data_IF_676426187309
#
_entry.id   IF_676426187309
#
_cell.length_a   1.000
_cell.length_b   1.000
_cell.length_c   1.000
_cell.angle_alpha   90.00
_cell.angle_beta   90.00
_cell.angle_gamma   90.00
#
_symmetry.space_group_name_H-M   'P 1'
#
loop_
_entity.id
_entity.type
_entity.pdbx_description
1 polymer ?
#
# COMPACT_ATOMS: atom_id res chain seq x y z
N UNK A 1 -10.86 -4.48 23.71
CA UNK A 1 -10.37 -5.35 22.36
C UNK A 1 -11.75 -4.95 21.40
N UNK A 2 -12.02 -4.14 20.76
CA UNK A 2 -12.83 -4.16 19.69
C UNK A 2 -12.35 -5.55 18.81
N UNK A 3 -13.81 -6.19 18.04
CA UNK A 3 -13.90 -7.16 17.43
C UNK A 3 -13.04 -7.39 16.26
N UNK A 4 -12.52 -6.46 15.89
CA UNK A 4 -11.52 -6.38 14.57
C UNK A 4 -10.08 -5.72 15.09
N UNK A 5 -9.83 -5.27 16.23
CA UNK A 5 -8.61 -4.53 16.57
C UNK A 5 -8.11 -2.74 15.85
N UNK A 6 -9.29 -2.57 15.72
CA UNK A 6 -9.59 -0.96 15.74
C UNK A 6 -10.95 -0.62 16.07
N UNK A 7 -11.08 0.81 16.38
CA UNK A 7 -12.00 1.44 16.32
C UNK A 7 -13.18 2.10 15.17
N UNK A 8 -13.85 2.22 15.88
CA UNK A 8 -15.20 3.26 14.34
C UNK A 8 -14.19 4.13 13.59
N UNK A 9 -13.37 5.37 14.23
CA UNK A 9 -12.71 6.25 14.20
C UNK A 9 -11.33 5.56 12.79
N UNK A 10 -11.26 4.87 13.33
CA UNK A 10 -9.99 4.19 12.75
C UNK A 10 -10.67 4.11 11.35
N UNK A 11 -11.42 3.11 11.11
CA UNK A 11 -11.97 2.86 10.00
C UNK A 11 -12.24 3.99 9.42
N UNK A 12 -13.04 5.11 9.78
CA UNK A 12 -13.25 6.47 8.85
C UNK A 12 -12.09 6.89 8.41
N UNK A 13 -10.74 7.02 9.27
CA UNK A 13 -9.82 7.24 8.25
C UNK A 13 -9.36 6.88 7.78
N UNK A 14 -9.11 5.18 7.95
CA UNK A 14 -8.47 4.54 6.45
C UNK A 14 -9.37 4.74 5.33
N UNK A 15 -10.38 5.00 5.62
CA UNK A 15 -11.57 5.19 4.17
C UNK A 15 -11.19 6.51 3.45
N UNK A 16 -10.82 7.49 4.66
CA UNK A 16 -10.17 9.31 4.25
C UNK A 16 -9.16 9.25 3.27
N UNK A 17 -8.06 8.56 4.28
CA UNK A 17 -7.08 8.30 3.48
C UNK A 17 -5.84 7.18 2.50
N UNK A 18 -7.13 6.27 2.26
CA UNK A 18 -6.28 5.34 1.23
C UNK A 18 -6.21 6.02 -0.04
N UNK A 19 -6.92 6.64 -0.15
CA UNK A 19 -7.10 7.27 -1.88
C UNK A 19 -5.92 7.83 -2.20
N UNK A 20 -5.46 8.91 -0.89
CA UNK A 20 -4.08 9.74 -1.56
C UNK A 20 -3.30 8.70 -1.25
N UNK A 21 -3.06 7.66 -0.11
CA UNK A 21 -2.05 6.81 -0.08
C UNK A 21 -1.75 5.81 -1.94
N UNK A 22 -2.66 5.56 -1.79
CA UNK A 22 -2.93 4.55 -3.54
C UNK A 22 -2.57 5.79 -4.89
N UNK A 23 -3.11 6.89 -4.97
CA UNK A 23 -2.38 7.73 -5.78
C UNK A 23 -0.85 8.27 -5.05
N UNK A 24 0.08 8.16 -4.40
CA UNK A 24 0.99 8.36 -3.99
C UNK A 24 1.98 7.35 -4.19
N UNK A 25 1.75 6.00 -3.62
CA UNK A 25 2.17 4.84 -4.25
C UNK A 25 2.22 4.45 -6.27
N UNK A 26 1.12 4.84 -6.47
CA UNK A 26 1.43 5.27 -7.67
C UNK A 26 1.99 5.70 -8.73
N UNK A 27 2.20 6.94 -8.54
CA UNK A 27 3.08 7.80 -8.85
C UNK A 27 4.14 7.52 -8.47
N UNK A 28 4.50 6.64 -7.56
CA UNK A 28 6.30 6.48 -6.95
C UNK A 28 6.34 5.47 -8.37
N UNK A 29 5.02 4.05 -8.58
CA UNK A 29 5.63 2.98 -9.02
C UNK A 29 5.59 3.76 -11.24
N UNK A 30 4.59 4.62 -11.14
CA UNK A 30 4.58 5.59 -12.59
C UNK A 30 6.52 6.13 -12.99
N UNK A 31 7.33 6.85 -11.62
CA UNK A 31 8.33 7.31 -11.68
C UNK A 31 9.34 5.80 -11.62
N UNK A 32 9.33 5.02 -11.13
CA UNK A 32 9.93 3.62 -11.56
C UNK A 32 9.75 2.75 -13.04
N UNK A 33 8.64 3.09 -13.48
CA UNK A 33 8.93 2.65 -14.73
C UNK A 33 9.41 3.35 -16.22
N UNK A 34 9.44 4.59 -15.69
CA UNK A 34 9.66 5.60 -16.45
C UNK A 34 11.35 5.49 -16.84
N UNK A 35 11.94 5.74 -15.83
CA UNK A 35 13.10 5.26 -14.90
C UNK A 35 13.50 3.78 -15.71
N UNK A 36 12.95 2.85 -15.77
CA UNK A 36 13.05 1.49 -16.57
C UNK A 36 12.90 1.63 -17.82
N UNK A 37 12.58 2.56 -18.51
CA UNK A 37 11.74 2.62 -19.66
C UNK A 37 13.19 3.19 -20.45
N UNK A 38 13.65 4.30 -19.87
CA UNK A 38 15.32 4.79 -19.98
C UNK A 38 16.35 4.13 -19.57
N UNK A 39 16.33 2.92 -19.36
CA UNK A 39 17.56 2.34 -18.88
C UNK A 39 18.21 1.87 -20.11
N UNK A 40 19.14 1.01 -19.44
CA UNK A 40 19.67 0.25 -20.90
C UNK A 40 19.18 -0.69 -21.02
N UNK A 41 19.66 -1.88 -22.80
CA UNK A 41 19.06 -2.55 -23.08
C UNK A 41 18.56 -2.30 -25.06
N UNK A 42 17.65 -3.34 -25.03
CA UNK A 42 16.89 -2.97 -26.58
C UNK A 42 15.27 -2.94 -26.32
N UNK A 43 14.84 -2.26 -27.04
CA UNK A 43 13.24 -1.96 -26.37
C UNK A 43 12.93 -3.28 -25.97
N UNK A 44 12.58 -5.10 -27.01
CA UNK A 44 12.16 -5.52 -26.56
C UNK A 44 12.15 -5.93 -24.86
N UNK A 45 14.05 -5.87 -24.48
CA UNK A 45 14.11 -6.01 -23.11
C UNK A 45 13.13 -5.80 -21.99
N UNK A 46 13.36 -4.45 -22.79
CA UNK A 46 12.96 -3.17 -21.48
C UNK A 46 11.02 -3.46 -21.48
N UNK A 47 10.48 -3.16 -22.78
CA UNK A 47 9.13 -3.70 -22.76
C UNK A 47 8.36 -5.14 -21.87
N UNK A 48 9.18 -5.64 -22.56
CA UNK A 48 9.14 -7.11 -21.30
C UNK A 48 8.96 -6.85 -19.54
N UNK A 49 9.92 -6.35 -19.32
CA UNK A 49 10.52 -6.22 -18.14
C UNK A 49 9.67 -5.28 -17.48
N UNK A 50 9.32 -4.25 -18.15
CA UNK A 50 8.37 -3.45 -17.66
C UNK A 50 6.40 -4.09 -17.64
N UNK A 51 6.22 -5.10 -18.47
CA UNK A 51 5.13 -5.63 -18.87
C UNK A 51 4.89 -6.54 -17.19
N UNK A 52 6.11 -7.42 -16.75
CA UNK A 52 6.38 -8.55 -15.99
C UNK A 52 6.02 -7.78 -14.65
N UNK A 53 6.35 -6.68 -14.80
CA UNK A 53 6.87 -5.67 -13.09
C UNK A 53 5.25 -5.03 -13.07
N UNK A 54 4.64 -4.11 -13.76
CA UNK A 54 3.45 -4.25 -13.84
C UNK A 54 2.06 -5.18 -13.52
N UNK A 55 2.53 -6.19 -14.00
CA UNK A 55 1.52 -7.40 -13.56
C UNK A 55 2.14 -8.07 -12.38
N UNK A 56 2.96 -7.47 -11.89
CA UNK A 56 3.19 -7.78 -10.63
C UNK A 56 2.76 -6.51 -9.18
N UNK A 57 2.99 -5.41 -9.78
CA UNK A 57 2.56 -4.44 -8.91
C UNK A 57 0.99 -4.34 -8.97
N UNK A 58 0.46 -4.56 -10.32
CA UNK A 58 -1.05 -4.58 -9.93
C UNK A 58 -1.93 -5.54 -9.21
N UNK A 59 -0.57 -6.62 -8.37
CA UNK A 59 -1.43 -7.12 -7.11
C UNK A 59 -1.73 -6.30 -5.69
N UNK A 60 -0.62 -5.18 -5.59
CA UNK A 60 -0.41 -4.82 -4.71
C UNK A 60 -1.60 -3.97 -4.05
N UNK A 61 -1.80 -3.86 -2.64
CA UNK A 61 -2.99 -3.18 -1.67
C UNK A 61 -2.88 -2.19 -2.21
N UNK A 62 -1.41 -1.04 -2.64
CA UNK A 62 -1.27 0.24 -2.89
C UNK A 62 -1.55 0.68 -4.43
N UNK A 63 -2.01 -0.52 -5.03
CA UNK A 63 -2.74 -0.10 -6.75
C UNK A 63 -4.11 -0.41 -6.59
N UNK A 64 -4.55 -2.06 -5.89
CA UNK A 64 -5.87 -2.64 -5.88
C UNK A 64 -6.39 -3.17 -4.64
N UNK A 65 -6.63 -2.41 -3.62
CA UNK A 65 -7.49 -2.85 -2.48
C UNK A 65 -8.34 -3.36 -2.26
N UNK A 66 -8.74 -4.21 -1.68
CA UNK A 66 -10.30 -5.12 -1.05
C UNK A 66 -10.37 -4.34 -0.35
N UNK A 67 -11.78 -3.20 -0.03
CA UNK A 67 -12.31 -2.60 1.30
C UNK A 67 -13.33 -3.49 1.56
N UNK A 68 -13.02 -3.79 3.06
CA UNK A 68 -13.81 -4.39 3.92
C UNK A 68 -13.25 -4.09 5.58
N UNK A 69 -14.18 -4.02 6.63
CA UNK A 69 -13.92 -3.77 7.95
C UNK A 69 -12.97 -5.36 8.32
N UNK A 70 -12.98 -6.47 7.66
CA UNK A 70 -12.61 -7.49 8.07
C UNK A 70 -11.24 -7.44 7.69
N UNK A 71 -10.53 -6.47 6.16
CA UNK A 71 -9.63 -6.64 6.35
C UNK A 71 -8.45 -5.50 6.34
N UNK A 72 -9.20 -4.68 7.07
CA UNK A 72 -8.77 -3.15 7.39
C UNK A 72 -6.95 -3.40 7.82
N UNK A 73 -6.89 -4.14 9.02
CA UNK A 73 -5.48 -4.55 9.86
C UNK A 73 -4.43 -4.72 8.50
N UNK A 74 -5.52 -6.40 7.92
CA UNK A 74 -4.56 -6.88 6.51
C UNK A 74 -3.82 -6.02 5.46
N UNK A 75 -4.48 -4.65 5.03
CA UNK A 75 -4.64 -3.78 3.77
C UNK A 75 -3.21 -3.00 4.78
N UNK A 76 -3.53 -2.85 5.70
CA UNK A 76 -2.64 -1.24 6.76
C UNK A 76 -1.30 -2.12 6.44
N UNK A 77 -1.16 -3.31 6.79
CA UNK A 77 -0.02 -3.94 6.76
C UNK A 77 0.33 -4.05 5.52
N UNK A 78 -0.18 -4.21 4.53
CA UNK A 78 0.51 -4.82 3.30
C UNK A 78 0.87 -3.12 2.56
N UNK A 79 0.24 -2.49 2.81
CA UNK A 79 0.62 -1.25 2.77
C UNK A 79 1.68 -0.56 2.86
N UNK A 80 2.13 -1.10 4.14
CA UNK A 80 3.34 -0.56 5.11
C UNK A 80 4.98 -1.57 4.38
N UNK A 81 3.99 -2.83 4.24
CA UNK A 81 5.26 -4.21 2.88
C UNK A 81 5.80 -3.73 2.15
N UNK A 82 4.83 -2.96 1.40
CA UNK A 82 4.89 -2.24 0.13
C UNK A 82 5.55 -0.42 0.37
N UNK A 83 5.16 -0.50 1.36
CA UNK A 83 6.07 0.82 1.05
C UNK A 83 5.38 1.68 0.84
N UNK A 84 3.61 1.91 0.71
CA UNK A 84 2.66 2.46 0.45
C UNK A 84 2.38 3.58 1.04
N UNK A 85 2.96 3.14 2.43
CA UNK A 85 2.63 4.27 3.71
C UNK A 85 3.98 4.17 4.44
N UNK A 86 3.70 4.95 5.76
CA UNK A 86 5.13 4.38 6.79
C UNK A 86 4.03 4.79 8.22
N UNK A 87 4.71 3.95 9.22
CA UNK A 87 4.35 3.98 10.50
C UNK A 87 3.82 5.64 11.00
N UNK A 88 4.44 6.61 10.78
CA UNK A 88 3.94 7.61 10.74
C UNK A 88 2.53 8.46 9.83
N UNK A 89 2.14 7.70 8.67
CA UNK A 89 1.05 8.06 8.15
C UNK A 89 -0.25 7.41 9.41
N UNK A 90 -0.16 6.50 9.93
CA UNK A 90 -0.95 6.20 10.81
C UNK A 90 -0.61 7.11 12.17
N UNK A 91 0.13 7.91 12.54
CA UNK A 91 -0.19 8.90 13.38
C UNK A 91 -1.31 9.19 14.32
N UNK A 92 -2.76 9.49 13.60
CA UNK A 92 -3.47 10.14 14.06
C UNK A 92 -4.64 9.11 14.16
N UNK A 93 -4.33 7.60 13.99
CA UNK A 93 -5.16 6.18 14.71
C UNK A 93 -4.97 6.22 15.95
N UNK A 94 -5.95 5.34 16.40
CA UNK A 94 -5.93 4.53 18.05
C UNK A 94 -4.65 3.63 18.03
N UNK A 95 -3.92 3.67 19.51
CA UNK A 95 -3.01 2.90 19.92
C UNK A 95 -3.68 1.82 19.79
N UNK A 96 -4.40 1.28 19.87
CA UNK A 96 -5.13 -0.29 19.92
C UNK A 96 -4.75 -0.63 18.38
N UNK A 97 -4.86 0.56 17.45
CA UNK A 97 -4.73 -0.26 15.89
C UNK A 97 -3.21 0.03 15.83
N UNK A 98 -2.47 0.69 16.12
CA UNK A 98 -1.04 0.99 15.77
C UNK A 98 -0.09 -0.26 16.95
N UNK A 99 -0.79 -0.90 18.02
CA UNK A 99 -0.42 -1.58 18.79
C UNK A 99 -0.52 -3.16 17.54
N UNK A 100 -1.49 -3.20 17.51
CA UNK A 100 -2.32 -4.91 16.32
C UNK A 100 -1.07 -4.50 15.08
N UNK A 101 -0.94 -3.67 14.67
CA UNK A 101 0.23 -3.61 13.88
C UNK A 101 1.44 -3.87 14.06
N UNK A 102 1.86 -3.36 14.86
CA UNK A 102 3.24 -3.72 15.51
C UNK A 102 3.35 -5.37 15.74
N UNK A 103 2.36 -5.11 16.67
CA UNK A 103 2.60 -6.98 16.72
C UNK A 103 2.34 -8.34 15.43
N UNK A 104 2.08 -7.55 14.46
CA UNK A 104 2.25 -8.49 13.14
C UNK A 104 3.23 -7.94 12.82
N UNK A 105 3.50 -6.80 12.40
CA UNK A 105 5.02 -6.64 11.94
C UNK A 105 6.30 -6.32 11.93
N UNK A 106 6.50 -6.85 13.63
CA UNK A 106 7.46 -7.12 14.57
C UNK A 106 8.47 -5.97 14.99
#
# INVERSE_FOLDING_TARGET
MSEYGFTKKDWSLFREKISDWQEAYMDKLNKEYIELLNGEGTPSERFWTLEERIRNDEKDTGVQLRMSRSNCITNIVSLLNEGAITMNDLEEFSDELKENIRFITG
#
